data_IF_686773569689
#
_entry.id   IF_686773569689
#
_cell.length_a   1.000
_cell.length_b   1.000
_cell.length_c   1.000
_cell.angle_alpha   90.00
_cell.angle_beta   90.00
_cell.angle_gamma   90.00
#
_symmetry.space_group_name_H-M   'P 1'
#
loop_
_entity.id
_entity.type
_entity.pdbx_description
1 polymer ?
#
# COMPACT_ATOMS: atom_id res chain seq x y z
N UNK A 1 -2.25 -42.34 -14.73
CA UNK A 1 -3.32 -41.15 -15.60
C UNK A 1 -2.68 -40.11 -14.23
N UNK A 2 -2.04 -39.10 -15.42
CA UNK A 2 -0.75 -37.65 -14.67
C UNK A 2 -1.97 -36.44 -14.73
N UNK A 3 -2.62 -36.26 -13.78
CA UNK A 3 -3.19 -34.80 -13.73
C UNK A 3 -2.07 -33.80 -14.24
N UNK A 4 -2.37 -33.35 -15.77
CA UNK A 4 -2.06 -31.81 -15.92
C UNK A 4 -2.73 -30.76 -15.32
N UNK A 5 -2.41 -30.23 -14.40
CA UNK A 5 -2.52 -29.12 -13.59
C UNK A 5 -2.43 -27.92 -14.85
N UNK A 6 -3.16 -27.33 -15.56
CA UNK A 6 -3.20 -26.34 -16.33
C UNK A 6 -2.27 -24.93 -15.43
N UNK A 7 -1.54 -24.10 -16.04
CA UNK A 7 -1.24 -23.37 -14.85
C UNK A 7 -2.10 -22.13 -15.01
N UNK A 8 -2.76 -21.66 -13.53
CA UNK A 8 -3.56 -20.46 -13.88
C UNK A 8 -2.75 -19.22 -14.12
N UNK A 9 -3.44 -18.83 -15.63
CA UNK A 9 -2.64 -17.53 -15.52
C UNK A 9 -2.65 -16.31 -14.45
N UNK A 10 -1.66 -16.49 -14.16
CA UNK A 10 -1.66 -14.95 -12.86
C UNK A 10 -1.74 -13.30 -13.75
N UNK A 11 -2.77 -12.66 -13.54
CA UNK A 11 -2.86 -11.16 -14.08
C UNK A 11 -2.02 -10.24 -13.69
N UNK A 12 -0.98 -8.98 -13.70
CA UNK A 12 -0.74 -7.90 -13.34
C UNK A 12 -1.51 -6.98 -13.41
N UNK A 13 -1.55 -6.08 -12.45
CA UNK A 13 -2.57 -5.05 -12.04
C UNK A 13 -1.81 -3.80 -12.42
N UNK A 14 -2.38 -3.37 -13.77
CA UNK A 14 -1.96 -2.08 -13.99
C UNK A 14 -3.06 -1.19 -13.63
N UNK A 15 -3.12 -0.04 -13.00
CA UNK A 15 -3.49 0.47 -12.66
C UNK A 15 -3.69 2.41 -14.36
N UNK A 16 -4.81 2.65 -14.92
CA UNK A 16 -4.65 3.49 -15.92
C UNK A 16 -4.76 4.88 -15.49
N UNK A 17 -3.60 5.67 -15.87
CA UNK A 17 -3.81 7.06 -15.46
C UNK A 17 -5.51 7.53 -15.06
N UNK A 18 -5.72 8.46 -14.58
CA UNK A 18 -7.15 8.71 -14.48
C UNK A 18 -7.64 10.11 -14.94
N UNK A 19 -8.51 10.15 -15.91
CA UNK A 19 -9.00 11.67 -15.93
C UNK A 19 -10.73 11.57 -15.36
N UNK A 20 -10.81 13.02 -15.12
CA UNK A 20 -11.93 13.59 -13.91
C UNK A 20 -13.26 12.70 -14.31
N UNK A 21 -13.52 12.09 -15.30
CA UNK A 21 -14.69 11.87 -15.56
C UNK A 21 -14.96 10.54 -16.07
N UNK A 22 -13.76 9.43 -15.91
CA UNK A 22 -13.73 8.07 -15.92
C UNK A 22 -13.44 7.54 -14.47
N UNK A 23 -14.44 5.94 -14.46
CA UNK A 23 -13.84 5.31 -12.77
C UNK A 23 -12.43 4.87 -13.44
N UNK A 24 -11.74 4.95 -12.42
CA UNK A 24 -10.52 3.55 -12.75
C UNK A 24 -10.83 2.26 -13.43
N UNK A 25 -10.03 2.42 -14.65
CA UNK A 25 -9.92 0.89 -14.97
C UNK A 25 -8.98 -0.10 -14.84
N UNK A 26 -9.14 -0.74 -14.12
CA UNK A 26 -7.95 -2.09 -13.92
C UNK A 26 -7.49 -3.00 -14.93
N UNK A 27 -6.58 -2.47 -15.88
CA UNK A 27 -5.87 -3.55 -16.84
C UNK A 27 -4.94 -4.42 -16.67
N UNK A 28 -5.69 -5.62 -17.05
CA UNK A 28 -4.69 -6.93 -16.62
C UNK A 28 -4.05 -7.58 -17.53
N UNK A 29 -2.61 -7.70 -17.28
CA UNK A 29 -2.16 -7.84 -18.51
C UNK A 29 -1.25 -9.28 -17.95
N UNK A 30 -1.52 -10.11 -18.91
CA UNK A 30 -0.36 -11.43 -18.95
C UNK A 30 0.86 -11.06 -18.57
N UNK A 31 1.48 -11.60 -17.45
CA UNK A 31 2.76 -11.57 -17.30
C UNK A 31 3.55 -13.05 -16.48
N UNK A 32 4.89 -13.02 -16.84
CA UNK A 32 5.31 -14.74 -16.01
C UNK A 32 5.26 -14.67 -15.17
N UNK A 33 4.18 -16.05 -14.50
CA UNK A 33 4.74 -16.48 -13.06
C UNK A 33 5.62 -15.87 -12.51
N UNK A 34 5.30 -14.99 -11.27
CA UNK A 34 6.47 -15.12 -10.26
C UNK A 34 6.37 -15.49 -8.84
N UNK A 35 6.22 -16.63 -8.89
CA UNK A 35 5.91 -17.61 -7.60
C UNK A 35 6.57 -17.09 -5.95
N UNK A 36 8.04 -16.08 -6.06
CA UNK A 36 8.18 -15.38 -5.13
C UNK A 36 7.79 -14.20 -4.85
N UNK A 37 7.01 -13.41 -5.89
CA UNK A 37 6.39 -12.49 -5.26
C UNK A 37 5.34 -12.51 -4.01
N UNK A 38 5.54 -11.16 -3.45
CA UNK A 38 4.31 -11.38 -1.95
C UNK A 38 4.21 -9.85 -2.24
N UNK A 39 3.04 -9.46 -2.16
CA UNK A 39 2.27 -8.48 -2.23
C UNK A 39 1.38 -8.25 -0.80
N UNK A 40 1.52 -6.79 -1.04
CA UNK A 40 0.80 -6.13 0.70
C UNK A 40 0.17 -4.86 0.01
N UNK A 41 -0.69 -4.25 0.57
CA UNK A 41 -1.08 -2.96 0.34
C UNK A 41 -1.31 -2.07 1.75
N UNK A 42 -1.79 -0.53 1.04
CA UNK A 42 -1.12 0.36 2.28
C UNK A 42 -2.36 1.20 1.67
N UNK A 43 -3.73 1.83 2.92
CA UNK A 43 -4.64 2.82 2.36
C UNK A 43 -4.35 3.81 3.50
N UNK A 44 -4.59 5.05 3.23
CA UNK A 44 -5.24 5.83 4.16
C UNK A 44 -6.50 6.47 4.32
N UNK A 45 -7.29 6.07 5.26
CA UNK A 45 -8.84 6.68 5.77
C UNK A 45 -9.13 8.18 4.85
N UNK A 46 -10.70 8.12 4.43
CA UNK A 46 -10.64 9.74 4.05
C UNK A 46 -10.53 10.58 5.07
N UNK A 47 -10.46 10.27 6.57
CA UNK A 47 -10.03 11.50 7.46
C UNK A 47 -8.30 12.17 7.45
N UNK A 48 -8.01 10.83 6.67
CA UNK A 48 -6.67 11.02 6.58
C UNK A 48 -5.47 10.58 8.12
N UNK A 49 -6.22 10.32 8.93
CA UNK A 49 -5.72 9.65 10.63
C UNK A 49 -5.47 8.90 10.97
N UNK A 50 -5.71 7.97 10.01
CA UNK A 50 -5.58 6.29 10.00
C UNK A 50 -4.94 5.49 8.58
N UNK A 51 -3.84 4.95 8.84
CA UNK A 51 -2.95 4.11 8.09
C UNK A 51 -3.61 2.60 8.17
N UNK A 52 -3.66 2.09 7.15
CA UNK A 52 -3.68 0.53 6.95
C UNK A 52 -3.49 -0.06 5.97
N UNK A 53 -2.64 -1.40 6.35
CA UNK A 53 -1.73 -2.27 5.49
C UNK A 53 -2.18 -3.58 5.92
N UNK A 54 -2.74 -3.97 4.64
CA UNK A 54 -3.41 -5.38 4.41
C UNK A 54 -2.20 -6.48 4.32
N UNK A 55 -1.77 -7.14 4.69
CA UNK A 55 -1.13 -8.39 4.70
C UNK A 55 0.48 -7.76 4.85
N UNK A 56 0.49 -6.75 5.30
CA UNK A 56 2.47 -6.47 5.55
C UNK A 56 3.36 -7.76 5.74
N UNK A 57 4.50 -7.86 5.32
CA UNK A 57 5.30 -8.05 6.05
C UNK A 57 5.77 -8.47 7.37
N UNK A 58 5.72 -9.43 7.98
CA UNK A 58 6.39 -9.05 9.40
C UNK A 58 7.18 -8.04 10.02
N UNK A 59 8.63 -7.79 9.20
CA UNK A 59 9.49 -6.55 8.79
C UNK A 59 8.76 -5.68 8.85
N UNK A 60 7.78 -5.35 8.24
CA UNK A 60 7.26 -3.88 7.90
C UNK A 60 5.88 -3.73 9.29
N UNK A 61 5.37 -4.86 9.23
CA UNK A 61 4.32 -4.52 11.18
C UNK A 61 5.17 -4.19 11.91
N UNK A 62 6.70 -4.80 12.64
CA UNK A 62 7.64 -4.90 13.41
C UNK A 62 7.85 -3.35 13.58
N UNK A 63 8.38 -2.57 12.33
CA UNK A 63 9.31 -2.00 12.76
C UNK A 63 8.68 -0.20 11.92
N UNK A 64 7.80 -0.69 11.30
CA UNK A 64 7.17 0.68 10.71
C UNK A 64 7.19 2.04 11.37
N UNK A 65 6.07 1.42 12.53
CA UNK A 65 5.12 2.67 13.58
C UNK A 65 6.64 2.93 14.04
N UNK A 66 8.03 2.44 14.59
CA UNK A 66 9.12 2.60 15.01
C UNK A 66 9.45 3.94 14.23
N UNK A 67 9.56 3.29 13.16
CA UNK A 67 10.18 4.44 12.34
C UNK A 67 9.89 5.61 12.09
N UNK A 68 7.94 5.82 12.12
CA UNK A 68 7.32 6.67 11.96
C UNK A 68 7.46 7.67 13.80
N UNK A 69 7.44 7.04 14.53
CA UNK A 69 7.33 7.92 15.94
C UNK A 69 9.03 8.55 15.74
N UNK A 70 10.25 7.63 15.57
CA UNK A 70 11.54 8.48 15.17
C UNK A 70 11.25 9.85 14.70
N UNK A 71 11.03 10.00 13.58
CA UNK A 71 10.83 10.48 12.10
C UNK A 71 9.64 11.70 12.52
N UNK A 72 8.55 11.44 13.09
CA UNK A 72 7.41 12.22 13.53
C UNK A 72 6.97 12.62 14.37
N UNK A 73 7.70 12.99 16.29
CA UNK A 73 7.48 13.17 17.24
C UNK A 73 6.18 13.53 17.41
N UNK A 74 5.31 12.89 18.67
CA UNK A 74 4.22 13.07 18.33
C UNK A 74 3.03 13.47 17.72
N UNK A 75 3.55 12.99 16.56
CA UNK A 75 2.41 12.56 15.13
C UNK A 75 1.70 11.22 15.28
N UNK A 76 2.26 9.95 15.89
CA UNK A 76 1.86 8.89 16.12
C UNK A 76 0.74 8.85 17.54
N UNK A 77 -0.50 7.96 17.11
CA UNK A 77 -1.28 8.05 18.78
C UNK A 77 -0.87 6.81 19.48
N UNK A 78 -1.10 5.84 18.14
CA UNK A 78 -1.28 4.19 18.52
C UNK A 78 -0.76 3.35 17.48
N UNK A 79 -0.47 2.26 17.11
CA UNK A 79 -0.69 1.03 16.42
C UNK A 79 -1.06 0.05 16.87
N UNK A 80 -2.04 -0.89 15.87
CA UNK A 80 -2.35 -2.07 16.19
C UNK A 80 -2.11 -3.09 14.91
N UNK A 81 -2.04 -4.17 15.30
CA UNK A 81 -1.88 -5.33 14.17
C UNK A 81 -3.16 -6.19 14.98
N UNK A 82 -4.44 -5.84 13.69
CA UNK A 82 -5.69 -6.66 14.14
C UNK A 82 -5.13 -8.69 13.95
N UNK A 83 -5.99 -8.80 15.24
CA UNK A 83 -5.96 -10.09 15.47
C UNK A 83 -6.57 -11.50 14.03
N UNK A 84 -5.71 -12.13 13.82
CA UNK A 84 -6.65 -12.84 13.06
C UNK A 84 -6.76 -12.69 11.17
N UNK A 85 -6.59 -11.42 11.25
CA UNK A 85 -6.44 -10.71 9.76
C UNK A 85 -4.88 -9.99 9.26
N UNK A 86 -4.09 -10.60 10.07
CA UNK A 86 -2.29 -9.66 9.36
C UNK A 86 -2.62 -7.98 9.08
N UNK A 87 -3.51 -7.64 9.61
CA UNK A 87 -3.98 -6.09 8.84
C UNK A 87 -3.15 -4.90 9.95
N UNK A 88 -2.37 -4.44 9.92
CA UNK A 88 -1.69 -3.37 10.33
C UNK A 88 -2.09 -1.79 10.54
N UNK A 89 -3.05 -1.08 11.96
CA UNK A 89 -3.26 -0.18 11.75
C UNK A 89 -2.56 1.36 12.41
N UNK A 90 -2.11 1.80 11.74
CA UNK A 90 -1.26 3.26 12.48
C UNK A 90 -1.97 4.37 12.70
N UNK A 91 -2.51 4.96 13.78
CA UNK A 91 -3.27 5.93 14.32
C UNK A 91 -2.71 7.09 14.45
N UNK A 92 -2.61 8.02 13.78
CA UNK A 92 -2.20 9.27 14.09
C UNK A 92 -3.21 10.58 15.23
N UNK A 93 -2.59 11.20 15.41
CA UNK A 93 -3.02 12.29 16.29
C UNK A 93 -3.54 13.17 16.07
N UNK A 94 -3.39 13.54 14.78
CA UNK A 94 -4.05 14.83 13.56
C UNK A 94 -3.87 13.62 12.29
N UNK A 95 -4.65 14.41 11.29
CA UNK A 95 -4.20 13.58 9.37
C UNK A 95 -3.67 14.14 9.20
N UNK A 96 -3.48 13.51 8.04
CA UNK A 96 -2.03 13.70 7.05
C UNK A 96 -1.84 14.83 6.99
N UNK A 97 -3.16 15.51 6.47
CA UNK A 97 -3.19 17.10 5.59
C UNK A 97 -3.06 18.05 7.22
N UNK A 98 -3.13 17.54 8.00
CA UNK A 98 -3.10 18.91 9.64
C UNK A 98 -1.74 19.63 9.36
N UNK A 99 -1.82 21.04 10.05
CA UNK A 99 -1.28 21.71 10.07
C UNK A 99 0.01 21.85 10.90
N UNK A 100 1.23 22.03 10.21
CA UNK A 100 2.43 21.74 10.82
C UNK A 100 3.01 20.25 10.25
N UNK A 101 2.31 19.55 9.88
CA UNK A 101 3.20 18.46 9.22
C UNK A 101 3.06 18.18 7.34
N UNK A 102 4.33 18.05 7.00
CA UNK A 102 4.35 17.93 5.53
C UNK A 102 3.99 16.48 5.18
N UNK A 103 3.16 15.95 4.17
CA UNK A 103 2.36 15.15 4.18
C UNK A 103 3.22 14.44 3.33
N UNK A 104 4.12 15.32 2.49
CA UNK A 104 4.68 14.59 0.97
C UNK A 104 5.87 14.11 1.91
N UNK A 105 6.90 14.93 2.81
CA UNK A 105 7.30 14.06 3.47
C UNK A 105 7.27 12.96 4.01
N UNK A 106 6.06 12.66 4.93
CA UNK A 106 5.22 12.11 5.23
C UNK A 106 5.67 10.26 4.67
N UNK A 107 4.63 10.86 3.54
CA UNK A 107 4.84 9.67 2.72
C UNK A 107 5.57 9.79 2.16
N UNK A 108 6.52 9.95 1.62
CA UNK A 108 7.93 10.09 1.28
C UNK A 108 8.88 8.87 2.39
N UNK A 109 8.84 9.23 3.67
CA UNK A 109 9.47 8.57 4.29
C UNK A 109 8.80 6.88 4.95
N UNK A 110 7.42 7.19 4.58
CA UNK A 110 6.86 5.81 4.24
C UNK A 110 7.41 4.55 3.29
N UNK A 111 7.19 5.46 1.55
CA UNK A 111 7.72 4.85 0.74
C UNK A 111 9.57 4.23 0.68
N UNK A 112 9.99 5.35 1.55
CA UNK A 112 11.52 5.37 1.09
C UNK A 112 11.45 3.83 2.42
N UNK A 113 11.13 3.83 3.50
CA UNK A 113 11.46 2.86 4.72
C UNK A 113 10.94 0.80 3.92
N UNK A 114 9.87 1.24 3.50
CA UNK A 114 9.23 -0.10 2.20
C UNK A 114 10.46 -0.15 1.16
N UNK A 115 10.97 0.41 0.43
CA UNK A 115 11.80 0.66 -0.23
C UNK A 115 13.29 -0.23 0.28
N UNK A 116 14.12 0.32 1.35
CA UNK A 116 14.56 -0.16 1.94
C UNK A 116 14.30 -1.57 3.04
N UNK A 117 13.37 -1.99 2.75
CA UNK A 117 12.86 -3.38 2.94
C UNK A 117 12.44 -4.45 1.62
N UNK A 118 12.86 -3.74 0.41
CA UNK A 118 13.01 -4.43 -0.75
C UNK A 118 12.07 -4.84 -1.77
N UNK A 119 10.66 -3.68 -1.16
CA UNK A 119 9.45 -3.69 -1.47
C UNK A 119 9.12 -2.57 -2.26
N UNK A 120 8.85 -2.62 -3.84
CA UNK A 120 8.55 -1.11 -4.39
C UNK A 120 7.40 -1.34 -4.67
N UNK A 121 7.24 0.21 -4.85
CA UNK A 121 5.33 0.57 -5.54
C UNK A 121 4.85 -0.10 -6.67
N UNK A 122 4.14 -0.46 -6.89
CA UNK A 122 3.86 -1.48 -8.22
C UNK A 122 2.56 -0.65 -8.86
N UNK A 123 1.68 -0.34 -8.08
CA UNK A 123 0.68 0.20 -8.47
C UNK A 123 -0.11 0.83 -7.24
N UNK A 124 -0.53 1.99 -8.23
CA UNK A 124 -1.69 2.77 -6.94
C UNK A 124 -3.26 2.98 -7.82
N UNK A 125 -3.86 2.66 -7.07
CA UNK A 125 -5.52 2.07 -7.25
C UNK A 125 -6.81 3.49 -6.59
N UNK A 126 -6.59 4.47 -7.46
CA UNK A 126 -7.54 5.35 -6.59
C UNK A 126 -8.92 4.42 -6.73
N UNK A 127 -9.32 4.80 -5.24
CA UNK A 127 -10.95 4.57 -5.24
C UNK A 127 -11.85 5.62 -5.11
N UNK A 128 -13.24 5.51 -5.09
CA UNK A 128 -14.31 6.24 -5.69
C UNK A 128 -14.22 7.01 -4.42
N UNK A 129 -14.35 8.37 -4.29
CA UNK A 129 -14.67 9.46 -3.42
C UNK A 129 -16.02 8.45 -2.61
N UNK A 130 -16.18 8.81 -1.26
CA UNK A 130 -17.19 7.87 -0.18
C UNK A 130 -17.73 9.27 0.47
N UNK A 131 -19.05 9.93 -0.18
CA UNK A 131 -19.74 10.95 1.17
C UNK A 131 -20.89 11.19 0.55
N UNK A 132 -21.56 12.27 1.01
CA UNK A 132 -23.11 12.43 0.71
C UNK A 132 -22.83 13.35 -0.81
N UNK A 133 -23.33 13.55 -2.08
CA UNK A 133 -23.18 14.08 -3.06
C UNK A 133 -22.09 13.95 -3.56
N UNK A 134 -21.28 12.71 -3.38
CA UNK A 134 -20.08 13.10 -4.03
C UNK A 134 -18.24 13.70 -3.82
N UNK A 135 -18.83 14.29 -2.15
CA UNK A 135 -17.77 15.71 -2.09
C UNK A 135 -16.46 14.46 -0.98
N UNK A 136 -16.63 13.56 -1.00
CA UNK A 136 -15.90 12.92 0.02
C UNK A 136 -14.34 12.96 -0.51
N UNK A 137 -13.50 12.79 0.33
CA UNK A 137 -11.88 12.86 0.09
C UNK A 137 -11.77 11.82 -0.55
N UNK A 138 -11.13 11.53 -1.67
CA UNK A 138 -10.54 10.38 -2.57
C UNK A 138 -9.62 9.85 -1.52
N UNK A 139 -9.66 7.99 -1.84
CA UNK A 139 -9.11 7.30 -1.08
C UNK A 139 -8.55 7.00 -1.97
N UNK A 140 -7.13 6.47 -1.82
CA UNK A 140 -6.30 5.55 -3.03
C UNK A 140 -5.37 4.56 -2.01
N UNK A 141 -5.57 2.97 -2.64
CA UNK A 141 -4.45 2.16 -2.23
C UNK A 141 -3.49 1.83 -3.16
N UNK A 142 -2.68 1.93 -2.27
CA UNK A 142 -1.14 1.80 -3.07
C UNK A 142 -0.94 -0.10 -2.79
N UNK A 143 -0.30 -0.63 -3.91
CA UNK A 143 -0.03 -2.02 -3.86
C UNK A 143 1.79 -2.28 -3.93
N UNK A 144 2.26 -3.36 -2.70
CA UNK A 144 3.65 -3.24 -3.33
C UNK A 144 3.71 -4.65 -3.50
N UNK A 145 4.77 -4.77 -3.93
CA UNK A 145 5.57 -5.88 -4.44
C UNK A 145 7.01 -6.30 -4.07
N UNK A 146 7.49 -7.17 -3.10
CA UNK A 146 8.37 -7.56 -3.55
C UNK A 146 9.09 -8.87 -4.24
N UNK A 147 9.96 -9.29 -4.79
CA UNK A 147 10.58 -11.03 -5.73
C UNK A 147 11.43 -11.04 -5.56
N UNK A 148 12.31 -11.64 -5.14
CA UNK A 148 13.75 -12.21 -5.28
C UNK A 148 14.07 -11.71 -7.07
N UNK A 149 13.09 -11.84 -7.99
CA UNK A 149 13.39 -11.65 -9.10
C UNK A 149 13.90 -10.19 -9.88
N UNK A 150 13.03 -9.27 -8.96
CA UNK A 150 13.08 -8.49 -9.17
C UNK A 150 14.99 -7.84 -7.91
N UNK A 151 15.54 -8.35 -7.17
CA UNK A 151 16.53 -8.16 -6.35
C UNK A 151 17.83 -8.63 -7.25
N UNK A 152 17.55 -9.56 -7.62
CA UNK A 152 18.74 -10.41 -9.22
C UNK A 152 18.81 -9.56 -10.21
N UNK A 153 18.02 -8.63 -10.51
CA UNK A 153 17.73 -7.93 -11.85
C UNK A 153 18.59 -6.53 -11.80
N UNK A 154 18.83 -5.94 -9.97
CA UNK A 154 19.53 -5.18 -9.58
C UNK A 154 21.23 -5.42 -9.46
N UNK A 155 21.58 -6.51 -9.91
CA UNK A 155 22.89 -6.80 -9.70
C UNK A 155 24.06 -7.29 -11.06
#
# INVERSE_FOLDING_TARGET
MTHHRTPIPRYLILAVPYTQFKPPRLVFVKAPADPGAHFFTMMINGAGDTIEFVDPPAAVSQSLALSLRTAFPHRIKSDNVAEGQNVLYIYLKKGIDAPGMDKNLFLAHILKFINDMAFKLDASVPLARRGILGLGSRREVWIFKGSPIWWTAQR
#
